data_IF_226965677671
#
_entry.id   IF_226965677671
#
_cell.length_a   1.000
_cell.length_b   1.000
_cell.length_c   1.000
_cell.angle_alpha   90.00
_cell.angle_beta   90.00
_cell.angle_gamma   90.00
#
_symmetry.space_group_name_H-M   'P 1'
#
loop_
_entity.id
_entity.type
_entity.pdbx_description
1 polymer ?
#
# COMPACT_ATOMS: atom_id res chain seq x y z
N UNK A 1 -10.92 21.21 -11.57
CA UNK A 1 -10.68 19.68 -11.72
C UNK A 1 -10.78 18.83 -9.84
N UNK A 2 -11.37 17.97 -10.02
CA UNK A 2 -11.49 17.24 -8.47
C UNK A 2 -9.94 16.43 -8.75
N UNK A 3 -9.30 16.53 -7.72
CA UNK A 3 -7.94 15.43 -7.71
C UNK A 3 -8.26 14.15 -7.48
N UNK A 4 -7.68 13.69 -8.31
CA UNK A 4 -7.76 11.79 -8.53
C UNK A 4 -7.01 11.56 -6.57
N UNK A 5 -8.04 10.87 -6.10
CA UNK A 5 -7.69 9.82 -4.77
C UNK A 5 -7.01 8.74 -5.18
N UNK A 6 -5.78 8.89 -5.17
CA UNK A 6 -5.02 7.55 -5.52
C UNK A 6 -4.95 6.42 -4.53
N UNK A 7 -5.56 6.38 -3.19
CA UNK A 7 -5.92 5.85 -2.55
C UNK A 7 -7.06 5.27 -2.54
N UNK A 8 -7.69 5.21 -3.45
CA UNK A 8 -9.00 4.56 -3.80
C UNK A 8 -8.43 3.48 -4.45
N UNK A 9 -10.28 2.21 -4.39
CA UNK A 9 -9.50 0.56 -4.97
C UNK A 9 -8.61 1.11 -6.40
N UNK A 10 -9.65 0.96 -7.35
CA UNK A 10 -9.07 0.89 -8.59
C UNK A 10 -7.67 2.06 -8.80
N UNK A 11 -7.87 2.98 -8.54
CA UNK A 11 -6.64 3.76 -8.69
C UNK A 11 -4.75 3.17 -7.98
N UNK A 12 -5.33 2.75 -6.36
CA UNK A 12 -4.08 2.05 -5.37
C UNK A 12 -3.50 0.52 -6.39
N UNK A 13 -4.43 -0.01 -6.80
CA UNK A 13 -4.28 -0.76 -7.88
C UNK A 13 -3.22 -0.58 -9.07
N UNK A 14 -3.90 0.23 -9.79
CA UNK A 14 -2.95 0.84 -10.81
C UNK A 14 -1.58 1.32 -10.39
N UNK A 15 -1.61 2.19 -9.52
CA UNK A 15 -0.60 3.12 -9.14
C UNK A 15 0.18 1.92 -8.37
N UNK A 16 -0.22 0.69 -7.58
CA UNK A 16 1.10 -0.43 -7.36
C UNK A 16 1.41 -1.20 -8.34
N UNK A 17 0.75 -1.44 -9.24
CA UNK A 17 1.46 -2.05 -10.84
C UNK A 17 2.38 -1.12 -11.58
N UNK A 18 2.08 0.26 -11.01
CA UNK A 18 2.76 1.42 -11.77
C UNK A 18 4.08 1.21 -11.37
N UNK A 19 4.06 1.23 -9.95
CA UNK A 19 5.68 1.41 -8.83
C UNK A 19 6.40 0.22 -9.04
N UNK A 20 5.69 -1.30 -8.75
CA UNK A 20 6.31 -2.63 -8.60
C UNK A 20 7.47 -2.67 -9.31
N UNK A 21 6.95 -2.29 -10.57
CA UNK A 21 8.19 -2.71 -12.01
C UNK A 21 8.81 -1.41 -12.65
N UNK A 22 10.18 -1.44 -12.92
CA UNK A 22 10.64 -0.32 -13.65
C UNK A 22 10.44 -0.62 -14.52
N UNK A 23 9.26 -0.58 -15.61
CA UNK A 23 8.82 -0.83 -17.18
C UNK A 23 8.25 0.42 -17.92
N UNK A 24 7.95 -0.04 -18.98
CA UNK A 24 7.19 1.08 -19.63
C UNK A 24 5.76 0.17 -19.69
N UNK A 25 4.47 0.75 -20.12
CA UNK A 25 3.27 0.04 -19.73
C UNK A 25 2.42 -0.11 -20.79
N UNK A 26 1.48 -0.76 -21.88
CA UNK A 26 0.52 -0.34 -22.90
C UNK A 26 -0.90 -0.40 -21.22
N UNK A 27 -1.94 0.07 -21.92
CA UNK A 27 -3.21 0.02 -21.02
C UNK A 27 -3.50 -1.53 -21.05
N UNK A 28 -3.48 -2.23 -21.91
CA UNK A 28 -3.58 -3.87 -21.58
C UNK A 28 -2.73 -4.25 -20.05
N UNK A 29 -1.33 -4.24 -20.64
CA UNK A 29 -0.75 -4.81 -19.34
C UNK A 29 -1.34 -3.65 -18.01
N UNK A 30 -1.74 -2.58 -18.09
CA UNK A 30 -1.94 -2.80 -16.68
C UNK A 30 -3.40 -2.98 -16.37
N UNK A 31 -4.22 -3.26 -17.23
CA UNK A 31 -5.50 -4.03 -16.76
C UNK A 31 -5.15 -5.15 -16.53
N UNK A 32 -4.06 -5.87 -16.82
CA UNK A 32 -3.75 -7.36 -16.38
C UNK A 32 -3.13 -7.52 -15.39
N UNK A 33 -2.44 -6.27 -14.88
CA UNK A 33 -1.32 -6.02 -13.29
C UNK A 33 -2.25 -5.80 -12.62
N UNK A 34 -3.22 -4.83 -12.53
CA UNK A 34 -3.84 -4.25 -11.50
C UNK A 34 -4.98 -4.79 -11.35
N UNK A 35 -5.64 -5.50 -12.44
CA UNK A 35 -6.88 -6.02 -12.33
C UNK A 35 -8.39 -5.28 -12.29
N UNK A 36 -7.82 -3.99 -12.64
CA UNK A 36 -8.68 -2.86 -12.36
C UNK A 36 -9.25 -2.33 -14.06
N UNK A 37 -10.71 -2.45 -13.89
CA UNK A 37 -11.77 -2.06 -15.29
C UNK A 37 -10.91 -1.50 -16.18
N UNK A 38 -10.91 -1.90 -17.40
CA UNK A 38 -10.37 -1.30 -18.38
C UNK A 38 -10.34 0.36 -18.71
N UNK A 39 -12.23 0.73 -18.59
CA UNK A 39 -12.25 2.35 -18.35
C UNK A 39 -11.46 2.90 -17.22
N UNK A 40 -11.53 2.13 -16.47
CA UNK A 40 -10.63 2.77 -15.07
C UNK A 40 -9.38 3.36 -15.03
N UNK A 41 -8.70 2.06 -15.46
CA UNK A 41 -7.56 2.34 -16.04
C UNK A 41 -6.97 3.33 -17.15
N UNK A 42 -7.93 3.46 -18.12
CA UNK A 42 -8.05 5.30 -19.29
C UNK A 42 -7.86 6.16 -17.98
N UNK A 43 -9.15 6.23 -17.51
CA UNK A 43 -9.14 7.39 -16.74
C UNK A 43 -8.39 7.63 -15.73
N UNK A 44 -8.20 6.74 -15.03
CA UNK A 44 -7.00 6.90 -13.99
C UNK A 44 -5.51 7.33 -14.35
N UNK A 45 -4.72 6.38 -15.46
CA UNK A 45 -3.57 7.29 -16.75
C UNK A 45 -4.25 8.74 -16.89
N UNK A 46 -5.24 9.25 -17.52
CA UNK A 46 -5.54 10.43 -18.10
C UNK A 46 -5.48 11.33 -17.05
N UNK A 47 -5.73 11.18 -15.31
CA UNK A 47 -6.08 11.65 -14.40
C UNK A 47 -4.21 11.88 -13.90
N UNK A 48 -3.59 10.40 -14.21
CA UNK A 48 -2.13 10.85 -13.50
C UNK A 48 -1.34 11.49 -14.60
N UNK A 49 -1.55 11.31 -15.98
CA UNK A 49 -0.90 11.99 -16.82
C UNK A 49 -0.94 13.95 -16.61
N UNK A 50 -2.61 14.04 -16.35
CA UNK A 50 -2.76 15.19 -15.77
C UNK A 50 -1.76 16.26 -14.74
N UNK A 51 -1.33 15.21 -14.16
CA UNK A 51 -0.51 15.38 -12.42
C UNK A 51 0.84 15.16 -13.18
N UNK A 52 1.34 14.96 -14.45
CA UNK A 52 2.87 14.82 -14.65
C UNK A 52 3.29 13.51 -14.09
N UNK A 53 2.62 12.65 -13.35
CA UNK A 53 2.87 11.46 -12.94
C UNK A 53 3.15 9.93 -13.75
N UNK A 54 2.45 10.35 -14.94
CA UNK A 54 2.59 9.52 -16.13
C UNK A 54 2.83 10.31 -17.63
N UNK A 55 3.46 9.38 -18.34
CA UNK A 55 3.32 10.26 -19.59
C UNK A 55 3.05 8.89 -20.54
N UNK A 56 2.52 9.54 -21.91
CA UNK A 56 2.23 8.92 -22.70
C UNK A 56 3.07 8.89 -23.81
N UNK A 57 3.99 7.93 -24.75
CA UNK A 57 4.79 8.00 -25.85
C UNK A 57 4.11 7.71 -26.42
N UNK A 58 4.70 7.83 -28.03
CA UNK A 58 4.45 7.35 -29.07
C UNK A 58 4.12 5.49 -28.98
N UNK A 59 2.87 5.32 -29.81
CA UNK A 59 2.53 3.71 -30.04
C UNK A 59 1.82 3.58 -28.86
N UNK A 60 1.32 4.72 -27.83
CA UNK A 60 -0.20 4.20 -26.66
C UNK A 60 0.93 4.04 -25.21
N UNK A 61 2.30 3.64 -25.20
CA UNK A 61 3.20 3.30 -23.92
C UNK A 61 2.93 4.67 -22.98
N UNK A 62 2.64 4.04 -22.11
CA UNK A 62 2.62 4.14 -20.65
C UNK A 62 4.11 4.64 -19.90
N UNK A 63 4.95 5.19 -19.43
CA UNK A 63 6.19 5.49 -18.75
C UNK A 63 5.65 6.06 -17.44
N UNK A 64 6.23 5.69 -16.50
CA UNK A 64 6.92 6.75 -15.16
C UNK A 64 7.74 7.43 -15.28
N UNK A 65 7.78 8.63 -15.19
CA UNK A 65 9.01 9.38 -15.94
C UNK A 65 9.78 10.16 -14.54
N UNK A 66 9.20 9.71 -13.37
CA UNK A 66 9.64 10.14 -12.24
C UNK A 66 9.50 8.46 -11.22
N UNK A 67 9.45 7.62 -10.40
CA UNK A 67 8.96 7.28 -9.95
C UNK A 67 9.02 7.76 -8.32
N UNK A 68 9.73 8.54 -7.92
CA UNK A 68 10.12 8.69 -6.41
C UNK A 68 9.25 9.78 -6.30
N UNK A 69 8.57 10.61 -7.08
CA UNK A 69 7.46 11.54 -7.35
C UNK A 69 6.33 10.69 -7.31
N UNK A 70 6.41 9.91 -7.74
CA UNK A 70 4.69 8.92 -8.01
C UNK A 70 4.67 8.61 -6.67
N UNK A 71 5.42 7.63 -5.78
CA UNK A 71 5.47 6.72 -4.41
C UNK A 71 5.36 7.85 -3.57
N UNK A 72 6.09 8.71 -3.74
CA UNK A 72 5.41 9.87 -2.47
C UNK A 72 3.65 10.77 -2.72
N UNK A 73 3.70 10.88 -3.87
CA UNK A 73 2.44 11.45 -4.14
C UNK A 73 1.51 10.23 -3.60
N UNK A 74 1.91 9.29 -3.88
CA UNK A 74 0.54 8.06 -3.23
C UNK A 74 0.67 7.79 -2.12
N UNK A 75 2.10 7.91 -0.91
CA UNK A 75 2.34 7.98 0.47
C UNK A 75 1.66 8.53 1.17
N UNK A 76 1.00 9.75 0.14
CA UNK A 76 0.43 10.98 1.42
C UNK A 76 -0.97 10.65 1.56
N UNK A 77 -1.30 9.85 0.83
CA UNK A 77 -2.87 9.33 0.69
C UNK A 77 -3.00 7.67 1.27
N UNK A 78 -2.78 7.37 3.03
CA UNK A 78 -3.21 6.27 3.45
C UNK A 78 -3.99 5.58 2.94
N UNK A 79 -3.76 4.21 2.90
CA UNK A 79 -5.11 3.36 2.27
C UNK A 79 -6.31 3.52 3.59
N UNK A 80 -7.30 3.15 3.19
CA UNK A 80 -8.70 3.98 4.17
C UNK A 80 -8.62 2.31 5.20
N UNK A 81 -8.57 2.39 6.13
CA UNK A 81 -8.51 1.35 6.87
C UNK A 81 -9.29 1.52 8.54
N UNK A 82 -9.84 0.41 9.02
CA UNK A 82 -10.29 0.49 10.62
C UNK A 82 -8.98 0.16 11.23
N UNK A 83 -8.85 0.88 12.24
CA UNK A 83 -7.77 0.57 13.18
C UNK A 83 -8.22 0.37 14.56
N UNK A 84 -7.05 -0.14 14.95
CA UNK A 84 -7.24 -0.93 16.50
C UNK A 84 -5.88 -0.91 17.09
N UNK A 85 -5.91 -0.69 18.41
CA UNK A 85 -4.30 -0.41 19.25
C UNK A 85 -4.46 -1.90 20.15
N UNK A 86 -3.10 -2.38 20.28
CA UNK A 86 -2.73 -3.37 21.62
C UNK A 86 -1.55 -3.38 21.62
N UNK A 87 -1.68 -4.11 22.82
CA UNK A 87 -0.18 -4.42 23.75
C UNK A 87 0.45 -5.45 22.52
N UNK A 88 1.73 -5.57 22.47
CA UNK A 88 2.42 -6.30 21.75
C UNK A 88 3.53 -6.83 22.73
N UNK A 89 4.00 -8.12 23.00
CA UNK A 89 5.24 -8.66 23.48
C UNK A 89 6.21 -8.02 22.62
N UNK A 90 7.58 -7.74 23.05
CA UNK A 90 8.24 -7.38 22.27
C UNK A 90 9.22 -7.87 21.23
N UNK A 91 8.96 -9.31 21.53
CA UNK A 91 9.15 -9.98 20.15
C UNK A 91 8.13 -10.46 18.98
N UNK A 92 7.61 -9.56 19.10
CA UNK A 92 6.30 -10.17 18.54
C UNK A 92 6.89 -10.05 16.65
N UNK A 93 7.46 -9.40 15.86
CA UNK A 93 7.69 -9.30 14.19
C UNK A 93 8.68 -10.52 14.90
N UNK A 94 9.53 -10.93 14.90
CA UNK A 94 10.05 -12.04 14.98
C UNK A 94 9.21 -13.38 15.10
N UNK A 95 8.20 -13.35 15.96
CA UNK A 95 7.34 -14.32 16.09
C UNK A 95 6.65 -14.30 14.88
N UNK A 96 5.70 -13.71 14.16
CA UNK A 96 4.89 -13.00 13.19
C UNK A 96 5.48 -13.38 11.71
N UNK A 97 6.94 -13.28 11.80
CA UNK A 97 7.40 -13.66 10.40
C UNK A 97 7.32 -15.22 9.92
N UNK A 98 7.07 -15.93 10.30
CA UNK A 98 6.89 -16.86 10.54
C UNK A 98 5.17 -17.67 10.36
N UNK A 99 4.27 -16.61 10.93
CA UNK A 99 2.77 -16.39 10.70
C UNK A 99 1.80 -16.83 9.68
N UNK A 100 0.93 -18.11 9.31
CA UNK A 100 0.03 -18.23 8.39
C UNK A 100 -0.89 -17.22 7.85
N UNK A 101 -0.84 -16.66 9.06
CA UNK A 101 -2.06 -15.17 8.58
C UNK A 101 -1.22 -14.26 7.72
N UNK A 102 -2.26 -13.65 6.68
CA UNK A 102 -1.76 -12.46 5.88
C UNK A 102 -1.86 -11.55 6.64
N UNK A 103 -0.57 -10.83 6.85
CA UNK A 103 -0.43 -9.42 7.02
C UNK A 103 0.73 -8.58 6.08
N UNK A 104 0.97 -7.61 6.04
CA UNK A 104 1.73 -6.48 5.48
C UNK A 104 2.20 -5.41 6.74
N UNK A 105 3.78 -6.03 7.06
CA UNK A 105 4.57 -4.46 8.16
C UNK A 105 4.71 -2.72 7.09
N UNK A 106 4.25 -2.18 7.09
CA UNK A 106 4.45 -0.45 6.73
C UNK A 106 5.32 -0.08 7.83
N UNK A 107 5.63 1.42 7.09
CA UNK A 107 6.15 2.37 7.44
C UNK A 107 8.02 2.42 7.85
N UNK A 108 8.52 2.75 9.03
CA UNK A 108 9.47 2.82 9.49
C UNK A 108 10.05 1.60 10.09
N UNK A 109 9.00 0.64 10.45
CA UNK A 109 9.57 -0.53 10.43
C UNK A 109 9.57 -1.25 9.38
N UNK A 110 9.22 -1.49 8.60
CA UNK A 110 9.33 -1.83 7.67
C UNK A 110 10.38 -1.18 7.00
N UNK A 111 10.69 -0.14 6.81
CA UNK A 111 12.13 0.75 6.33
C UNK A 111 13.02 -0.28 6.01
N UNK A 112 13.13 -0.26 7.98
CA UNK A 112 14.32 -0.99 8.85
C UNK A 112 14.98 -2.15 8.38
N UNK A 113 14.23 -2.79 7.26
CA UNK A 113 14.87 -3.86 6.44
C UNK A 113 15.68 -3.59 5.51
N UNK A 114 16.06 -2.53 5.28
CA UNK A 114 16.77 -1.91 4.19
C UNK A 114 17.30 -0.75 4.50
N UNK A 115 16.86 0.26 5.68
CA UNK A 115 17.73 1.34 5.68
C UNK A 115 18.01 1.63 7.58
N UNK A 116 18.96 2.10 7.96
CA UNK A 116 19.18 2.19 9.21
C UNK A 116 18.23 3.56 10.34
N UNK A 117 17.04 3.57 9.22
CA UNK A 117 16.17 4.59 9.89
C UNK A 117 15.87 4.41 11.02
N UNK A 118 15.60 5.06 12.26
CA UNK A 118 14.90 5.10 13.47
C UNK A 118 13.55 4.75 13.25
N UNK A 119 13.40 3.73 14.09
CA UNK A 119 11.56 3.19 14.68
C UNK A 119 11.12 3.80 15.59
N UNK A 120 10.64 5.41 15.50
CA UNK A 120 10.11 5.98 16.63
C UNK A 120 8.49 6.05 17.10
N UNK A 121 7.95 5.62 15.91
CA UNK A 121 6.36 4.95 16.14
C UNK A 121 6.30 3.97 16.66
N UNK A 122 4.64 3.47 17.05
CA UNK A 122 4.45 1.76 16.90
C UNK A 122 4.04 1.42 15.54
N UNK A 123 4.74 0.18 15.64
CA UNK A 123 4.32 -0.50 14.03
C UNK A 123 2.44 -0.42 13.91
N UNK A 124 2.51 0.00 11.86
CA UNK A 124 1.12 -0.08 11.97
C UNK A 124 1.72 -1.55 10.91
N UNK A 125 0.33 -2.24 11.60
CA UNK A 125 0.54 -4.03 10.65
C UNK A 125 -1.11 -3.95 9.62
N UNK A 126 -0.81 -3.70 8.49
CA UNK A 126 -1.96 -4.71 8.11
C UNK A 126 -2.44 -5.69 8.04
N UNK A 127 -3.60 -6.26 8.75
CA UNK A 127 -4.39 -7.31 8.46
C UNK A 127 -5.43 -7.41 7.95
N UNK A 128 -6.46 -8.60 7.28
CA UNK A 128 -7.29 -8.70 6.97
C UNK A 128 -8.88 -8.70 8.00
N UNK A 129 -8.60 -9.12 9.21
CA UNK A 129 -9.18 -9.40 10.28
C UNK A 129 -7.99 -9.11 11.55
N UNK A 130 -8.46 -7.89 12.16
CA UNK A 130 -7.35 -7.75 12.99
C UNK A 130 -8.04 -8.06 14.76
N UNK A 131 -9.25 -8.73 14.73
CA UNK A 131 -9.06 -9.54 15.69
C UNK A 131 -8.62 -11.13 15.52
N UNK A 132 -9.12 -11.72 15.09
CA UNK A 132 -8.37 -12.60 14.41
C UNK A 132 -7.02 -12.59 14.56
N UNK A 133 -5.75 -12.08 13.73
CA UNK A 133 -5.01 -11.82 14.12
C UNK A 133 -4.43 -11.13 15.41
N UNK A 134 -4.90 -11.09 16.73
CA UNK A 134 -4.87 -10.26 17.67
C UNK A 134 -4.77 -11.34 18.65
N UNK A 135 -6.14 -12.29 18.53
CA UNK A 135 -5.88 -14.11 19.02
C UNK A 135 -4.82 -14.60 18.48
N UNK A 136 -4.51 -14.97 17.36
CA UNK A 136 -3.74 -15.66 17.04
C UNK A 136 -1.97 -15.50 17.46
N UNK A 137 -1.86 -13.97 17.94
CA UNK A 137 -0.47 -13.01 18.40
C UNK A 137 -0.43 -12.90 19.63
N UNK A 138 -1.70 -13.52 20.09
CA UNK A 138 -1.52 -13.48 22.35
C UNK A 138 -1.43 -11.88 22.50
N UNK A 139 -2.02 -10.58 21.64
CA UNK A 139 -2.51 -9.57 21.87
C UNK A 139 -3.40 -9.03 22.56
N UNK A 140 -3.18 -7.94 23.37
CA UNK A 140 -4.08 -7.52 24.56
C UNK A 140 -4.55 -6.22 23.88
N UNK A 141 -6.26 -5.56 24.24
CA UNK A 141 -6.62 -4.59 23.82
C UNK A 141 -5.95 -3.58 24.46
N UNK A 142 -5.39 -2.89 24.02
CA UNK A 142 -4.85 -1.16 24.79
C UNK A 142 -5.20 -0.11 23.76
N UNK A 143 -6.04 0.75 25.02
CA UNK A 143 -5.74 2.75 23.76
C UNK A 143 -5.14 2.93 23.82
N UNK A 144 -3.51 2.33 24.24
CA UNK A 144 -2.45 2.91 24.38
C UNK A 144 -1.19 1.92 23.69
N UNK A 145 -1.95 0.82 23.11
CA UNK A 145 -0.80 -0.08 22.85
C UNK A 145 0.07 0.28 21.98
N UNK A 146 1.21 -0.42 22.19
CA UNK A 146 2.39 -0.82 21.42
C UNK A 146 2.18 -0.79 19.86
N UNK A 147 1.16 -1.67 19.59
CA UNK A 147 0.96 -1.87 18.34
C UNK A 147 -0.72 -1.55 17.38
N UNK A 148 -0.48 -0.94 16.34
CA UNK A 148 -1.63 -0.57 15.47
C UNK A 148 -1.73 -1.60 14.75
N UNK A 149 -3.06 -2.47 14.64
CA UNK A 149 -3.37 -2.78 13.77
C UNK A 149 -4.58 -2.33 12.56
N UNK A 150 -4.13 -2.74 11.00
CA UNK A 150 -4.93 -2.01 10.07
C UNK A 150 -5.85 -3.15 9.13
N UNK A 151 -7.35 -2.91 9.34
CA UNK A 151 -7.83 -3.76 8.43
C UNK A 151 -8.47 -2.82 7.53
N UNK A 152 -7.77 -3.08 5.93
CA UNK A 152 -7.49 -2.04 5.17
C UNK A 152 -9.12 -2.20 4.39
N UNK A 153 -9.58 -1.44 3.43
CA UNK A 153 -11.11 -1.40 2.90
C UNK A 153 -11.06 -2.33 1.34
N UNK A 154 -9.58 -2.70 1.00
CA UNK A 154 -9.30 -2.93 0.17
C UNK A 154 -7.75 -3.87 0.58
N UNK A 155 -7.75 -5.31 -0.80
CA UNK A 155 -6.09 -5.95 -0.77
C UNK A 155 -4.84 -5.40 -0.82
N UNK A 156 -5.24 -3.81 -1.34
CA UNK A 156 -3.64 -3.26 -2.37
C UNK A 156 -2.70 -3.22 -1.40
N UNK A 157 -2.67 -3.88 0.29
CA UNK A 157 -1.54 -3.86 1.08
C UNK A 157 -0.84 -5.50 0.60
N UNK A 158 -1.46 -6.12 0.52
CA UNK A 158 -1.03 -7.37 0.00
C UNK A 158 -0.68 -7.85 -1.50
N UNK A 159 -0.96 -6.94 -2.41
CA UNK A 159 -0.46 -7.20 -3.31
C UNK A 159 1.01 -7.03 -3.52
#
# INVERSE_FOLDING_TARGET
MSDLQLAGESPARVVRALVDYRSIWTTHDLVDLSQAPGPDVRRIVDDLQAQSLVERRRGGIIAVPDWALLVTRWATEPTPSQLSRWQAPEDLLDRIATSPLRYALTGTHAAAFWTAAPTNDAPTIYTPDAQTAATAWDLIPAPTGNLVLAEPATDVPYL
#
